data_IF_274947866781
#
_entry.id   IF_274947866781
#
_cell.length_a   1.000
_cell.length_b   1.000
_cell.length_c   1.000
_cell.angle_alpha   90.00
_cell.angle_beta   90.00
_cell.angle_gamma   90.00
#
_symmetry.space_group_name_H-M   'P 1'
#
loop_
_entity.id
_entity.type
_entity.pdbx_description
1 polymer ?
#
# COMPACT_ATOMS: atom_id res chain seq x y z
N UNK A 1 -20.57 2.71 23.62
CA UNK A 1 -20.31 1.48 22.05
C UNK A 1 -21.13 2.72 21.31
N UNK A 2 -20.77 3.40 19.66
CA UNK A 2 -21.08 3.80 19.03
C UNK A 2 -22.37 2.45 17.94
N UNK A 3 -23.44 2.76 17.96
CA UNK A 3 -23.94 1.81 17.80
C UNK A 3 -23.85 0.82 16.24
N UNK A 4 -24.07 -0.20 16.19
CA UNK A 4 -23.53 -1.06 15.13
C UNK A 4 -23.82 -0.97 14.01
N UNK A 5 -24.37 -0.01 13.57
CA UNK A 5 -25.14 0.20 12.48
C UNK A 5 -24.37 1.51 11.49
N UNK A 6 -23.67 2.61 12.60
CA UNK A 6 -22.91 3.58 12.52
C UNK A 6 -21.57 2.86 11.16
N UNK A 7 -21.72 4.24 9.99
CA UNK A 7 -20.52 3.77 8.80
C UNK A 7 -19.92 4.62 8.55
N UNK A 8 -18.67 5.05 8.21
CA UNK A 8 -17.56 5.90 8.15
C UNK A 8 -17.70 5.77 6.75
N UNK A 9 -16.96 6.90 5.69
CA UNK A 9 -16.21 6.55 4.30
C UNK A 9 -15.18 7.64 4.41
N UNK A 10 -13.78 7.77 4.50
CA UNK A 10 -12.75 9.10 3.77
C UNK A 10 -12.30 8.56 3.04
N UNK A 11 -11.67 9.45 2.19
CA UNK A 11 -11.04 9.89 0.67
C UNK A 11 -10.50 10.89 0.67
N UNK A 12 -9.28 10.98 -0.18
CA UNK A 12 -8.39 12.19 -0.47
C UNK A 12 -9.55 13.14 -0.95
N UNK A 13 -9.20 14.40 -0.96
CA UNK A 13 -10.31 15.43 -1.76
C UNK A 13 -10.44 15.35 -3.05
N UNK A 14 -9.00 14.94 -3.59
CA UNK A 14 -8.82 14.57 -4.56
C UNK A 14 -7.94 13.81 -5.47
N UNK A 15 -8.05 12.91 -6.51
CA UNK A 15 -7.11 11.98 -7.04
C UNK A 15 -7.25 12.59 -8.41
N UNK A 16 -6.27 12.48 -9.26
CA UNK A 16 -6.09 12.73 -10.32
C UNK A 16 -4.52 11.81 -10.92
N UNK A 17 -4.87 11.36 -12.10
CA UNK A 17 -4.09 10.82 -13.22
C UNK A 17 -3.95 10.56 -14.24
N UNK A 18 -2.73 11.01 -14.97
CA UNK A 18 -2.55 10.57 -16.49
C UNK A 18 -1.34 10.53 -16.95
N UNK A 19 -0.55 10.17 -18.00
CA UNK A 19 0.47 10.40 -18.59
C UNK A 19 0.73 11.95 -18.56
N UNK A 20 1.93 12.17 -17.93
CA UNK A 20 2.71 13.74 -18.31
C UNK A 20 1.86 14.73 -16.97
N UNK A 21 1.01 13.76 -15.74
CA UNK A 21 0.31 15.07 -15.37
C UNK A 21 1.15 15.67 -14.10
N UNK A 22 2.25 15.51 -13.86
CA UNK A 22 3.28 15.76 -12.78
C UNK A 22 3.53 17.19 -13.57
N UNK A 23 3.59 17.67 -14.98
CA UNK A 23 3.91 18.88 -15.35
C UNK A 23 2.88 19.97 -14.63
N UNK A 24 1.49 19.41 -14.69
CA UNK A 24 0.50 20.30 -14.13
C UNK A 24 0.62 21.02 -12.59
N UNK A 25 1.51 20.29 -11.56
CA UNK A 25 1.98 20.67 -10.19
C UNK A 25 1.66 21.97 -9.87
N UNK A 26 2.49 22.96 -10.45
CA UNK A 26 2.54 24.18 -10.24
C UNK A 26 1.25 25.22 -10.08
N UNK A 27 0.06 24.23 -10.86
CA UNK A 27 -1.14 24.36 -10.83
C UNK A 27 -2.17 24.30 -9.56
N UNK A 28 -1.76 23.15 -9.05
CA UNK A 28 -2.48 21.87 -8.21
C UNK A 28 -2.27 23.17 -6.95
N UNK A 29 -0.42 23.09 -6.98
CA UNK A 29 -0.03 23.87 -5.57
C UNK A 29 -0.84 25.28 -5.18
N UNK A 30 -0.78 25.98 -5.72
CA UNK A 30 -2.01 27.15 -5.59
C UNK A 30 -3.42 27.38 -5.15
N UNK A 31 -3.72 25.87 -5.36
CA UNK A 31 -4.91 25.93 -4.73
C UNK A 31 -4.80 25.75 -3.17
N UNK A 32 -3.79 24.94 -3.09
CA UNK A 32 -3.43 24.78 -1.43
C UNK A 32 -2.68 26.08 -1.04
N UNK A 33 -1.40 26.47 -1.40
CA UNK A 33 -0.63 27.29 -1.16
C UNK A 33 0.20 27.75 -2.01
N UNK A 34 1.43 28.95 -1.32
CA UNK A 34 2.48 29.46 -2.61
C UNK A 34 4.12 29.00 -2.21
N UNK A 35 4.33 28.17 -0.94
CA UNK A 35 5.71 27.72 -0.85
C UNK A 35 5.81 26.13 -0.51
N UNK A 36 6.08 25.50 -1.52
CA UNK A 36 5.79 24.08 -1.85
C UNK A 36 7.26 23.29 -0.61
N UNK A 37 7.19 22.24 -0.14
CA UNK A 37 8.60 21.35 0.29
C UNK A 37 8.15 20.42 -0.35
N UNK A 38 8.96 19.83 -1.01
CA UNK A 38 8.88 18.50 -1.81
C UNK A 38 10.32 17.28 -1.06
N UNK A 39 9.61 16.39 -0.46
CA UNK A 39 10.10 15.23 0.10
C UNK A 39 9.92 14.68 -0.67
N UNK A 40 11.15 14.42 -1.45
CA UNK A 40 11.33 13.33 -2.67
C UNK A 40 12.31 11.84 -1.95
N UNK A 41 12.42 10.98 -2.41
CA UNK A 41 12.87 9.64 -2.51
C UNK A 41 14.08 9.53 -2.97
N UNK A 42 14.93 9.05 -2.42
CA UNK A 42 16.77 9.02 -2.44
C UNK A 42 17.09 8.63 -4.12
N UNK A 43 16.38 7.51 -4.35
CA UNK A 43 16.49 7.21 -5.46
C UNK A 43 15.81 7.92 -6.96
N UNK A 44 15.17 8.55 -6.71
CA UNK A 44 14.61 9.76 -7.99
C UNK A 44 15.32 10.75 -7.96
N UNK A 45 15.80 11.26 -6.89
CA UNK A 45 15.91 12.62 -6.21
C UNK A 45 16.11 13.64 -6.76
N UNK A 46 17.87 13.05 -7.80
CA UNK A 46 18.37 13.77 -8.55
C UNK A 46 18.17 13.91 -10.18
N UNK A 47 17.02 13.30 -10.53
CA UNK A 47 16.13 13.14 -11.77
C UNK A 47 14.89 14.05 -11.66
N UNK A 48 14.18 13.88 -10.69
CA UNK A 48 13.14 14.60 -10.14
C UNK A 48 13.29 16.08 -9.99
N UNK A 49 14.71 15.87 -9.24
CA UNK A 49 14.92 17.91 -9.36
C UNK A 49 14.94 18.73 -10.57
N UNK A 50 15.86 17.73 -11.42
CA UNK A 50 15.82 18.46 -12.51
C UNK A 50 14.75 18.80 -13.11
N UNK A 51 13.63 17.69 -13.19
CA UNK A 51 12.18 17.91 -14.15
C UNK A 51 11.50 18.70 -13.19
N UNK A 52 11.76 19.11 -12.16
CA UNK A 52 11.17 19.90 -11.14
C UNK A 52 11.74 21.96 -11.43
N UNK A 53 12.97 21.77 -11.46
CA UNK A 53 13.50 22.94 -12.08
C UNK A 53 12.69 23.43 -13.77
N UNK A 54 12.46 22.48 -14.89
CA UNK A 54 12.31 22.40 -16.47
C UNK A 54 10.62 23.23 -15.54
N UNK A 55 9.34 22.24 -14.82
CA UNK A 55 8.35 22.23 -14.40
C UNK A 55 7.60 23.88 -14.27
N UNK A 56 8.96 24.28 -13.21
CA UNK A 56 8.44 25.41 -11.88
C UNK A 56 9.23 26.79 -12.80
N UNK A 57 9.93 26.57 -13.71
CA UNK A 57 10.41 27.81 -14.65
C UNK A 57 9.46 28.43 -15.36
N UNK A 58 9.56 29.55 -14.78
CA UNK A 58 8.39 30.78 -15.39
C UNK A 58 7.23 31.08 -14.23
N UNK A 59 7.37 30.29 -13.36
CA UNK A 59 5.83 30.05 -12.49
C UNK A 59 6.43 31.25 -10.90
N UNK A 60 5.37 31.63 -10.43
CA UNK A 60 5.12 31.89 -9.02
C UNK A 60 5.22 31.53 -7.80
N UNK A 61 5.39 30.35 -8.09
CA UNK A 61 5.80 30.14 -6.82
C UNK A 61 6.89 29.14 -6.22
N UNK A 62 7.05 29.44 -4.87
CA UNK A 62 8.26 28.91 -4.43
C UNK A 62 8.27 27.87 -4.10
N UNK A 63 9.43 26.60 -4.33
CA UNK A 63 9.60 25.57 -3.76
C UNK A 63 10.89 25.01 -3.76
N UNK A 64 11.19 24.36 -2.72
CA UNK A 64 12.13 23.61 -1.70
C UNK A 64 12.33 22.08 -1.94
N UNK A 65 13.37 21.58 -2.07
CA UNK A 65 13.55 19.91 -2.37
C UNK A 65 14.43 19.55 -1.58
N UNK A 66 13.89 18.37 -0.61
CA UNK A 66 15.02 17.76 -0.05
C UNK A 66 14.80 16.56 -0.45
N UNK A 67 15.76 16.20 0.24
CA UNK A 67 16.04 14.04 -0.30
C UNK A 67 15.37 13.52 0.96
N UNK A 68 14.90 13.07 0.83
CA UNK A 68 14.03 11.57 1.65
C UNK A 68 15.52 10.59 2.30
N UNK A 69 15.66 10.42 3.59
CA UNK A 69 16.29 9.01 4.21
C UNK A 69 16.37 7.62 4.03
N UNK A 70 14.96 7.58 3.29
CA UNK A 70 14.82 5.96 3.11
C UNK A 70 14.21 5.56 4.23
N UNK A 71 13.73 6.15 5.64
CA UNK A 71 12.76 5.35 6.53
C UNK A 71 11.62 6.19 6.99
N UNK A 72 10.35 5.83 7.33
CA UNK A 72 9.62 7.01 7.97
C UNK A 72 9.45 6.32 9.42
N UNK A 73 10.51 7.46 10.08
CA UNK A 73 10.72 7.48 10.98
C UNK A 73 10.83 8.81 12.10
N UNK A 74 10.62 8.57 13.06
CA UNK A 74 10.27 10.20 13.80
C UNK A 74 11.49 11.15 13.88
N UNK A 75 13.11 10.79 13.69
CA UNK A 75 13.94 11.65 13.04
C UNK A 75 13.46 12.09 11.91
N UNK A 76 13.53 11.72 10.89
CA UNK A 76 12.97 12.38 9.07
C UNK A 76 11.95 12.94 9.36
N UNK A 77 10.83 12.60 10.22
CA UNK A 77 9.66 13.80 10.08
C UNK A 77 9.91 15.13 11.00
N UNK A 78 11.33 14.76 11.90
CA UNK A 78 11.19 15.71 13.27
C UNK A 78 11.70 17.00 12.05
N UNK A 79 13.21 16.54 11.26
CA UNK A 79 14.15 16.81 10.67
C UNK A 79 13.12 18.17 9.66
N UNK A 80 12.51 17.25 8.92
CA UNK A 80 11.28 17.95 7.53
C UNK A 80 10.80 19.05 8.33
N UNK A 81 10.15 18.65 9.01
CA UNK A 81 9.12 19.81 10.33
C UNK A 81 10.68 20.82 10.57
N UNK A 82 11.57 21.37 11.16
CA UNK A 82 12.20 22.08 11.40
C UNK A 82 13.26 23.04 10.42
N UNK A 83 12.87 21.88 8.96
CA UNK A 83 13.54 22.62 7.19
C UNK A 83 11.86 23.15 7.16
N UNK A 84 11.17 23.04 6.57
CA UNK A 84 10.05 23.71 6.61
C UNK A 84 9.82 24.89 7.17
N UNK A 85 9.90 24.75 8.66
CA UNK A 85 9.15 25.72 9.52
C UNK A 85 10.70 26.77 9.57
N UNK A 86 11.37 26.90 9.15
CA UNK A 86 12.80 27.79 8.82
C UNK A 86 12.64 28.15 7.50
N UNK A 87 11.86 27.57 6.27
CA UNK A 87 11.79 28.12 4.87
C UNK A 87 10.56 28.72 4.99
N UNK A 88 9.37 28.24 5.92
CA UNK A 88 8.27 29.38 5.33
C UNK A 88 7.39 28.46 4.21
N UNK A 89 7.31 27.20 4.65
CA UNK A 89 6.76 26.60 3.66
C UNK A 89 5.44 26.27 3.91
N UNK A 90 4.57 26.60 3.30
CA UNK A 90 3.12 26.13 4.08
C UNK A 90 2.19 25.14 3.33
N UNK A 91 2.20 24.49 1.98
CA UNK A 91 2.31 22.83 1.93
C UNK A 91 3.42 21.63 2.04
N UNK A 92 3.45 20.52 1.96
CA UNK A 92 4.64 19.95 1.52
C UNK A 92 3.72 18.85 0.16
N UNK A 93 5.26 18.52 -0.60
CA UNK A 93 4.62 17.28 -1.60
C UNK A 93 5.56 16.31 -1.10
N UNK A 94 4.78 14.94 -0.88
CA UNK A 94 5.46 13.64 -0.68
C UNK A 94 5.60 13.00 -2.08
N UNK A 95 7.13 13.11 -3.03
CA UNK A 95 7.39 12.65 -4.48
C UNK A 95 8.14 11.20 -4.11
N UNK A 96 7.77 9.91 -4.23
CA UNK A 96 8.17 9.28 -3.99
C UNK A 96 7.15 7.36 -3.63
N UNK A 97 8.07 6.45 -3.00
CA UNK A 97 7.48 5.18 -2.79
C UNK A 97 6.85 5.50 -1.42
N UNK A 98 6.01 4.24 -0.93
CA UNK A 98 4.92 4.16 0.24
C UNK A 98 5.52 4.69 1.82
N UNK A 99 6.97 5.11 1.98
CA UNK A 99 7.90 4.98 3.14
C UNK A 99 7.96 6.93 3.17
N UNK A 100 7.92 7.31 1.72
CA UNK A 100 8.36 8.56 1.69
C UNK A 100 6.72 9.60 1.66
N UNK A 101 5.93 8.76 1.24
CA UNK A 101 4.28 9.14 1.35
C UNK A 101 4.26 9.20 2.77
N UNK A 102 4.18 7.91 3.07
CA UNK A 102 3.98 7.78 4.92
C UNK A 102 4.70 9.08 5.77
N UNK A 103 5.81 9.57 5.46
CA UNK A 103 6.76 10.49 6.31
C UNK A 103 6.08 11.50 5.94
N UNK A 104 5.60 11.94 4.79
CA UNK A 104 5.30 13.16 4.26
C UNK A 104 3.81 13.32 4.97
N UNK A 105 3.21 12.16 5.35
CA UNK A 105 1.91 12.53 5.92
C UNK A 105 2.02 12.66 7.43
N UNK A 106 3.09 12.03 8.04
CA UNK A 106 3.36 12.63 9.20
C UNK A 106 3.91 13.89 9.61
N UNK A 107 4.65 14.78 8.57
CA UNK A 107 4.87 15.26 8.72
C UNK A 107 3.82 16.84 8.47
N UNK A 108 3.03 16.77 7.53
CA UNK A 108 1.85 17.21 7.29
C UNK A 108 0.80 17.01 8.63
N UNK A 109 0.35 16.22 9.48
CA UNK A 109 -0.10 16.24 10.15
C UNK A 109 0.22 16.65 11.25
N UNK A 110 1.51 16.71 11.68
CA UNK A 110 2.10 17.78 12.68
C UNK A 110 2.27 19.12 12.58
N UNK A 111 2.82 19.61 11.47
CA UNK A 111 2.41 21.21 11.19
C UNK A 111 1.14 21.49 10.46
N UNK A 112 -0.58 20.75 10.61
CA UNK A 112 -1.39 20.97 10.08
C UNK A 112 -1.59 21.90 8.60
N UNK A 113 -0.44 20.89 7.80
CA UNK A 113 -0.24 21.91 6.67
C UNK A 113 -0.81 21.04 5.60
N UNK A 114 -1.15 21.54 4.35
CA UNK A 114 -1.44 20.66 2.98
C UNK A 114 -0.56 19.56 2.69
N UNK A 115 -1.26 18.40 1.93
CA UNK A 115 -0.48 17.38 1.40
C UNK A 115 -0.89 17.40 0.36
N UNK A 116 -0.23 17.03 -0.97
CA UNK A 116 -0.23 16.74 -1.87
C UNK A 116 1.15 15.12 -2.29
N UNK A 117 0.25 14.09 -2.55
CA UNK A 117 0.93 12.62 -2.59
C UNK A 117 1.07 12.11 -4.08
N UNK A 118 2.59 12.46 -4.31
CA UNK A 118 2.91 12.07 -6.19
C UNK A 118 3.63 10.38 -6.04
N UNK A 119 2.92 9.67 -5.72
CA UNK A 119 3.63 8.08 -6.05
C UNK A 119 4.38 7.75 -7.04
N UNK A 120 5.48 7.62 -6.94
CA UNK A 120 6.88 7.33 -8.03
C UNK A 120 6.70 6.18 -9.04
N UNK A 121 5.68 5.09 -8.10
CA UNK A 121 5.05 4.02 -8.27
C UNK A 121 3.93 3.31 -8.12
N UNK A 122 2.80 2.55 -8.36
CA UNK A 122 2.07 1.76 -7.71
C UNK A 122 2.13 0.63 -7.13
N UNK A 123 3.13 0.82 -6.37
CA UNK A 123 3.44 -0.52 -5.53
C UNK A 123 3.11 -0.66 -4.28
N UNK A 124 2.24 0.10 -3.35
CA UNK A 124 1.19 0.05 -2.31
C UNK A 124 0.15 0.78 -2.60
N UNK A 125 -1.22 1.06 -1.74
CA UNK A 125 -2.46 1.42 -1.43
C UNK A 125 -2.06 2.89 -0.68
N UNK A 126 -1.02 2.53 -0.35
CA UNK A 126 -0.47 4.14 0.82
C UNK A 126 -1.16 5.71 -0.27
N UNK A 127 -1.13 5.76 -0.97
CA UNK A 127 -1.08 7.12 -1.27
C UNK A 127 -2.51 7.87 -1.30
N UNK A 128 -3.69 6.72 -1.45
CA UNK A 128 -4.63 7.60 -1.16
C UNK A 128 -5.28 7.38 0.53
N UNK A 129 -5.00 6.47 1.12
CA UNK A 129 -4.98 6.17 2.98
C UNK A 129 -4.92 7.24 3.58
N UNK A 130 -5.68 7.71 4.50
CA UNK A 130 -5.08 8.67 5.82
C UNK A 130 -4.62 8.17 6.98
N UNK A 131 -3.98 6.75 6.65
CA UNK A 131 -2.94 5.91 7.49
C UNK A 131 -1.56 6.29 7.21
N UNK A 132 -0.80 6.06 8.00
CA UNK A 132 1.05 6.47 7.85
C UNK A 132 1.36 5.42 8.68
N UNK A 133 2.35 4.43 7.97
CA UNK A 133 3.33 3.52 8.87
C UNK A 133 4.79 4.35 9.56
N UNK A 134 4.62 4.36 10.73
CA UNK A 134 5.92 4.63 11.50
C UNK A 134 7.00 3.81 11.96
N UNK A 135 8.26 3.46 11.73
CA UNK A 135 8.96 3.01 11.90
C UNK A 135 10.17 3.37 12.63
N UNK A 136 11.17 2.29 12.93
CA UNK A 136 12.53 2.27 13.62
C UNK A 136 13.29 2.60 12.59
N UNK A 137 14.43 3.43 12.65
CA UNK A 137 15.52 3.18 11.97
C UNK A 137 16.72 2.42 11.33
N UNK A 138 16.04 1.04 11.75
CA UNK A 138 16.32 -0.26 11.19
C UNK A 138 15.33 -0.93 10.36
N UNK A 139 14.06 -0.26 10.16
CA UNK A 139 12.84 -0.65 9.20
C UNK A 139 11.99 -1.47 9.97
N UNK A 140 11.76 -1.54 11.39
CA UNK A 140 10.78 -2.10 12.03
C UNK A 140 9.78 -1.42 12.39
N UNK A 141 8.62 -1.58 11.70
CA UNK A 141 7.46 -0.86 12.20
C UNK A 141 6.93 -0.90 13.40
N UNK A 142 6.92 0.27 13.80
CA UNK A 142 6.19 0.39 15.43
C UNK A 142 5.24 0.69 15.56
N UNK A 143 4.26 1.42 14.52
CA UNK A 143 2.54 0.91 14.60
C UNK A 143 2.49 2.14 12.75
N UNK A 144 0.97 1.99 12.63
CA UNK A 144 0.03 2.62 11.60
C UNK A 144 -0.40 3.61 12.30
N UNK A 145 -0.77 5.13 11.89
CA UNK A 145 -0.84 6.31 12.13
C UNK A 145 -1.81 6.83 11.69
N UNK A 146 -3.10 6.43 12.00
CA UNK A 146 -4.29 7.26 11.71
C UNK A 146 -3.60 8.72 11.62
N UNK A 147 -4.29 9.47 10.46
CA UNK A 147 -3.98 10.77 9.98
C UNK A 147 -5.23 11.44 10.70
N UNK A 148 -5.46 13.08 10.60
CA UNK A 148 -6.86 13.75 11.06
C UNK A 148 -7.32 13.83 9.69
N UNK A 149 -6.52 14.08 8.59
CA UNK A 149 -7.47 13.92 7.67
C UNK A 149 -6.53 12.94 6.63
N UNK A 150 -7.07 12.95 5.07
CA UNK A 150 -7.35 12.45 4.23
C UNK A 150 -6.24 13.15 3.26
N UNK A 151 -5.48 13.09 2.19
CA UNK A 151 -4.28 14.04 1.59
C UNK A 151 -5.34 14.87 0.67
N UNK A 152 -4.95 16.24 0.38
CA UNK A 152 -5.57 17.13 -0.52
C UNK A 152 -5.72 16.72 -1.82
N UNK A 153 -4.64 16.43 -2.28
CA UNK A 153 -4.55 15.70 -3.82
C UNK A 153 -3.65 14.60 -3.84
N UNK A 154 -4.03 13.21 -4.34
CA UNK A 154 -3.31 12.61 -4.84
C UNK A 154 -2.92 12.84 -6.58
N UNK A 155 -1.71 12.94 -6.77
CA UNK A 155 -1.45 12.89 -8.15
C UNK A 155 -0.96 11.92 -8.67
N UNK A 156 -1.33 11.20 -9.24
CA UNK A 156 -0.63 10.25 -10.42
C UNK A 156 -0.01 10.32 -11.58
N UNK A 157 1.25 10.63 -12.13
CA UNK A 157 1.81 10.64 -13.36
C UNK A 157 2.03 9.18 -13.67
N UNK A 158 1.00 8.48 -14.50
CA UNK A 158 1.42 7.25 -14.92
C UNK A 158 2.86 7.10 -15.90
N UNK A 159 2.74 8.37 -16.46
CA UNK A 159 4.38 7.71 -17.20
C UNK A 159 5.80 7.70 -16.34
N UNK A 160 5.52 8.61 -14.80
CA UNK A 160 6.25 7.95 -13.65
C UNK A 160 6.37 6.59 -13.81
N UNK A 161 5.47 6.26 -13.20
CA UNK A 161 5.30 4.94 -12.81
C UNK A 161 5.26 3.47 -13.91
N UNK A 162 4.78 3.97 -15.08
CA UNK A 162 5.71 2.62 -15.98
C UNK A 162 7.14 3.22 -16.19
N UNK A 163 8.01 4.27 -15.59
CA UNK A 163 9.32 3.94 -15.66
C UNK A 163 10.18 3.72 -14.57
N UNK A 164 9.72 3.06 -13.75
CA UNK A 164 9.48 2.56 -12.43
C UNK A 164 9.64 0.81 -12.85
N UNK A 165 10.67 0.26 -11.73
CA UNK A 165 10.83 -1.21 -11.99
C UNK A 165 9.54 -1.89 -12.01
N UNK A 166 9.31 -2.58 -12.92
CA UNK A 166 8.39 -4.06 -13.07
C UNK A 166 7.45 -3.78 -11.74
N UNK A 167 8.35 -4.73 -11.37
CA UNK A 167 8.91 -5.46 -9.60
C UNK A 167 7.72 -4.41 -8.86
N UNK A 168 7.83 -2.87 -8.66
CA UNK A 168 7.12 -2.45 -7.65
C UNK A 168 5.76 -1.97 -8.16
N UNK A 169 5.43 -2.25 -9.55
CA UNK A 169 3.82 -2.76 -10.05
C UNK A 169 3.30 -4.02 -9.63
N UNK A 170 3.90 -5.29 -9.98
CA UNK A 170 3.84 -5.86 -9.51
C UNK A 170 3.61 -6.40 -7.99
N UNK A 171 4.30 -5.73 -6.93
CA UNK A 171 4.33 -5.98 -5.69
C UNK A 171 3.05 -4.83 -5.61
N UNK A 172 2.37 -3.88 -6.12
CA UNK A 172 1.52 -3.10 -5.84
C UNK A 172 0.00 -3.89 -6.13
N UNK A 173 -0.04 -4.72 -7.63
CA UNK A 173 -1.10 -5.98 -7.37
C UNK A 173 -1.16 -6.96 -6.12
N UNK A 174 0.05 -7.42 -5.82
CA UNK A 174 -0.19 -8.30 -4.97
C UNK A 174 -0.73 -7.50 -3.59
N UNK A 175 -0.92 -6.38 -2.83
CA UNK A 175 -1.06 -5.94 -1.80
C UNK A 175 -2.39 -5.47 -1.97
N UNK A 176 -2.62 -4.91 -3.27
CA UNK A 176 -4.51 -4.40 -4.07
C UNK A 176 -5.06 -5.93 -3.95
N UNK A 177 -4.60 -6.73 -4.08
CA UNK A 177 -5.46 -8.17 -4.39
C UNK A 177 -6.02 -8.83 -2.95
N UNK A 178 -5.15 -8.57 -1.73
CA UNK A 178 -5.59 -9.05 -0.23
C UNK A 178 -7.07 -8.00 -0.28
N UNK A 179 -7.11 -6.39 -0.63
CA UNK A 179 -8.44 -5.67 -0.10
C UNK A 179 -9.71 -6.34 -0.54
N UNK A 180 -10.06 -6.82 -1.48
CA UNK A 180 -11.53 -7.48 -1.76
C UNK A 180 -11.99 -8.62 -0.96
N UNK A 181 -10.52 -9.32 -0.40
CA UNK A 181 -10.36 -10.66 0.52
C UNK A 181 -10.86 -10.20 1.96
N UNK A 182 -10.03 -9.33 2.36
CA UNK A 182 -10.00 -8.66 3.75
C UNK A 182 -11.23 -7.75 3.92
N UNK A 183 -11.74 -7.36 2.99
CA UNK A 183 -12.79 -6.50 2.82
C UNK A 183 -14.46 -7.52 3.42
N UNK A 184 -14.32 -8.33 2.76
CA UNK A 184 -15.29 -9.96 2.82
C UNK A 184 -15.26 -9.98 4.37
N UNK A 185 -14.34 -10.46 4.93
CA UNK A 185 -13.83 -10.88 6.52
C UNK A 185 -14.64 -10.14 7.68
N UNK A 186 -13.77 -9.10 7.10
CA UNK A 186 -14.20 -7.46 8.13
C UNK A 186 -16.16 -7.68 8.16
N UNK A 187 -16.25 -7.17 6.76
CA UNK A 187 -18.07 -7.15 6.94
C UNK A 187 -18.64 -8.21 7.28
N UNK A 188 -18.22 -9.58 7.30
CA UNK A 188 -18.94 -10.70 7.67
C UNK A 188 -18.52 -10.21 9.12
N UNK A 189 -17.22 -10.65 9.43
CA UNK A 189 -16.76 -10.30 11.08
C UNK A 189 -17.38 -9.31 11.98
N UNK A 190 -18.14 -8.35 11.24
CA UNK A 190 -18.47 -6.96 12.06
C UNK A 190 -17.42 -6.03 12.20
N UNK A 191 -16.80 -6.46 12.00
CA UNK A 191 -14.69 -5.46 12.43
C UNK A 191 -14.88 -4.22 11.62
N UNK A 192 -14.62 -3.09 13.00
CA UNK A 192 -14.59 -1.73 12.51
C UNK A 192 -13.76 -1.30 11.05
N UNK A 193 -13.73 -0.57 10.51
CA UNK A 193 -12.81 0.32 9.61
C UNK A 193 -11.86 1.29 10.55
N UNK A 194 -10.88 1.89 9.35
CA UNK A 194 -10.00 2.65 9.96
C UNK A 194 -10.49 4.01 10.04
N UNK A 195 -11.44 4.60 9.45
CA UNK A 195 -12.02 5.71 9.70
C UNK A 195 -11.82 6.49 11.08
N UNK A 196 -12.39 5.79 11.79
CA UNK A 196 -12.62 5.78 13.16
C UNK A 196 -13.14 4.89 13.96
N UNK A 197 -13.09 5.12 15.56
CA UNK A 197 -13.75 4.02 16.39
C UNK A 197 -15.08 3.45 16.09
N UNK A 198 -15.16 1.84 16.36
CA UNK A 198 -16.49 1.63 15.76
C UNK A 198 -17.32 1.48 14.38
N UNK A 199 -17.00 2.36 13.43
CA UNK A 199 -17.81 2.43 12.17
C UNK A 199 -17.32 1.06 11.50
N UNK A 200 -18.85 0.48 10.80
CA UNK A 200 -18.82 -0.30 10.11
C UNK A 200 -18.33 0.07 8.80
N UNK A 201 -17.86 -0.75 7.77
CA UNK A 201 -18.12 -0.55 6.42
C UNK A 201 -18.90 -0.03 5.74
N UNK A 202 -18.80 1.45 4.76
CA UNK A 202 -19.76 1.06 3.46
C UNK A 202 -20.61 0.43 2.59
N UNK A 203 -21.09 0.51 1.35
CA UNK A 203 -21.72 -0.33 0.85
C UNK A 203 -20.92 0.42 -0.43
N UNK A 204 -20.61 1.61 -0.54
CA UNK A 204 -19.41 2.28 -1.23
C UNK A 204 -18.33 1.82 -1.12
N UNK A 205 -17.41 1.35 0.36
CA UNK A 205 -16.33 0.50 0.31
C UNK A 205 -15.89 -0.59 -0.12
N UNK A 206 -17.45 -1.65 0.15
CA UNK A 206 -17.45 -2.96 -0.44
C UNK A 206 -17.50 -3.13 -1.85
N UNK A 207 -18.29 -2.08 -2.88
CA UNK A 207 -17.76 -1.89 -4.16
C UNK A 207 -16.83 -1.29 -4.61
N UNK A 208 -16.17 -0.57 -4.02
CA UNK A 208 -14.60 -0.46 -4.49
C UNK A 208 -14.07 -1.42 -4.27
N UNK A 209 -13.57 -1.86 -3.33
CA UNK A 209 -13.09 -3.55 -2.43
C UNK A 209 -13.22 -4.04 -3.68
N UNK A 210 -14.61 -4.68 -4.42
CA UNK A 210 -14.58 -5.74 -5.44
C UNK A 210 -14.15 -5.36 -6.47
N UNK A 211 -14.18 -3.94 -6.72
CA UNK A 211 -14.00 -3.35 -8.39
C UNK A 211 -12.30 -3.17 -8.70
N UNK A 212 -11.50 -3.31 -7.24
CA UNK A 212 -9.96 -3.43 -7.44
C UNK A 212 -9.54 -4.63 -7.12
N UNK A 213 -10.56 -5.86 -7.30
CA UNK A 213 -9.98 -6.99 -7.73
C UNK A 213 -10.60 -7.76 -8.68
N UNK A 214 -11.41 -6.78 -9.72
CA UNK A 214 -12.28 -7.25 -10.78
C UNK A 214 -11.36 -6.52 -11.82
N UNK A 215 -10.70 -5.44 -11.24
CA UNK A 215 -9.75 -4.81 -12.54
C UNK A 215 -8.63 -5.58 -12.20
N UNK A 216 -7.89 -6.07 -11.38
CA UNK A 216 -6.61 -6.98 -11.02
C UNK A 216 -6.70 -8.14 -12.18
N UNK A 217 -7.53 -9.29 -11.76
CA UNK A 217 -7.83 -9.94 -12.80
C UNK A 217 -8.35 -10.01 -13.99
N UNK A 218 -8.67 -8.76 -14.76
CA UNK A 218 -9.02 -8.55 -16.20
C UNK A 218 -7.58 -8.35 -16.98
N UNK A 219 -7.29 -7.11 -16.49
CA UNK A 219 -5.99 -6.04 -16.60
C UNK A 219 -4.63 -6.46 -16.07
N UNK A 220 -4.74 -6.64 -15.37
CA UNK A 220 -3.48 -7.41 -14.26
C UNK A 220 -1.89 -7.65 -15.53
N UNK A 221 -2.75 -9.03 -15.71
CA UNK A 221 -1.48 -9.47 -16.81
C UNK A 221 -0.97 -8.67 -17.78
N UNK A 222 -1.48 -7.65 -19.12
CA UNK A 222 -1.50 -7.30 -19.74
C UNK A 222 -1.12 -5.87 -19.46
N UNK A 223 -1.34 -5.26 -18.11
CA UNK A 223 -1.14 -3.77 -17.42
C UNK A 223 0.18 -4.14 -17.55
N UNK A 224 1.17 -5.60 -16.68
CA UNK A 224 2.84 -5.77 -16.49
C UNK A 224 3.49 -5.63 -18.01
N UNK A 225 2.73 -6.51 -18.63
CA UNK A 225 3.42 -6.68 -19.90
C UNK A 225 3.77 -5.20 -20.55
N UNK A 226 2.66 -4.28 -20.27
CA UNK A 226 2.72 -3.24 -21.09
C UNK A 226 4.15 -2.14 -20.09
N UNK A 227 3.85 -2.04 -18.53
CA UNK A 227 4.89 -1.89 -17.48
C UNK A 227 6.69 -2.24 -18.18
N UNK A 228 6.58 -3.34 -18.28
CA UNK A 228 7.87 -4.27 -18.92
C UNK A 228 8.29 -3.76 -19.64
N UNK A 229 7.61 -2.60 -20.29
CA UNK A 229 7.84 -2.25 -22.12
C UNK A 229 7.97 -0.28 -21.96
N UNK A 230 7.80 -0.14 -20.84
CA UNK A 230 7.43 1.31 -20.16
C UNK A 230 6.48 2.28 -21.09
N UNK A 231 5.43 1.34 -21.04
CA UNK A 231 4.50 1.66 -22.19
C UNK A 231 3.32 2.30 -21.21
N UNK A 232 2.65 3.20 -21.30
CA UNK A 232 1.05 3.81 -20.72
C UNK A 232 0.08 2.98 -22.06
N UNK A 233 -0.67 2.57 -20.83
CA UNK A 233 -2.03 1.93 -21.93
C UNK A 233 -3.64 1.82 -21.04
N UNK A 234 -4.48 1.39 -21.42
CA UNK A 234 -5.68 1.63 -20.92
C UNK A 234 -5.84 0.32 -19.58
N UNK A 235 -5.10 -0.59 -19.64
CA UNK A 235 -5.38 -1.47 -18.95
C UNK A 235 -4.30 -1.21 -17.69
N UNK A 236 -2.92 -1.11 -17.96
CA UNK A 236 -1.85 -0.28 -17.08
C UNK A 236 -2.63 0.94 -16.29
N UNK A 237 -2.99 1.69 -16.82
CA UNK A 237 -4.21 2.79 -15.90
C UNK A 237 -4.81 2.44 -15.30
N UNK A 238 -5.80 1.36 -15.78
CA UNK A 238 -6.95 0.90 -14.67
C UNK A 238 -5.96 -0.16 -13.67
N UNK A 239 -4.86 -0.42 -13.83
CA UNK A 239 -4.28 -1.12 -12.86
C UNK A 239 -3.64 -0.23 -11.81
N UNK A 240 -3.10 1.15 -12.32
CA UNK A 240 -2.43 2.29 -11.66
C UNK A 240 -3.41 2.47 -10.44
N UNK A 241 -4.35 3.05 -11.07
CA UNK A 241 -6.11 3.14 -10.18
C UNK A 241 -6.68 2.27 -8.91
N UNK A 242 -6.34 0.68 -9.47
CA UNK A 242 -6.75 -0.41 -8.91
C UNK A 242 -5.95 -0.34 -8.05
N UNK A 243 -4.34 -0.73 -7.73
CA UNK A 243 -3.34 -0.54 -6.91
C UNK A 243 -3.13 0.87 -5.91
N UNK A 244 -3.33 2.20 -6.40
CA UNK A 244 -3.72 3.26 -5.67
C UNK A 244 -4.28 3.69 -5.22
N UNK A 245 -5.38 4.01 -6.03
CA UNK A 245 -6.94 4.39 -5.24
C UNK A 245 -7.76 3.38 -4.73
N UNK A 246 -7.99 2.09 -5.85
CA UNK A 246 -9.36 1.47 -5.35
C UNK A 246 -8.70 0.85 -3.79
N UNK A 247 -7.76 0.31 -3.93
CA UNK A 247 -7.09 -0.30 -2.70
C UNK A 247 -7.09 0.49 -1.56
N UNK A 248 -6.82 1.45 -1.62
CA UNK A 248 -6.39 2.35 -0.27
C UNK A 248 -7.87 3.19 0.09
N UNK A 249 -8.34 3.24 -1.26
CA UNK A 249 -9.87 3.70 -0.35
C UNK A 249 -10.57 2.44 0.30
N UNK A 250 -10.40 1.11 -0.27
CA UNK A 250 -10.79 -0.57 0.28
C UNK A 250 -10.44 -0.40 1.15
N UNK A 251 -9.04 -0.56 2.00
CA UNK A 251 -8.84 -1.01 3.13
C UNK A 251 -8.92 0.14 4.26
N UNK A 252 -8.60 1.46 3.95
CA UNK A 252 -9.25 2.21 4.95
C UNK A 252 -10.30 1.84 5.23
N UNK A 253 -11.41 1.72 4.01
CA UNK A 253 -12.83 1.98 4.43
C UNK A 253 -13.51 0.82 5.17
N UNK A 254 -12.43 -0.31 4.99
CA UNK A 254 -13.22 -1.79 5.11
C UNK A 254 -12.45 -2.35 6.02
N UNK A 255 -11.11 -1.65 6.40
CA UNK A 255 -9.96 -2.69 7.13
C UNK A 255 -9.42 -4.16 6.69
N UNK A 256 -7.80 -4.24 7.27
CA UNK A 256 -7.33 -5.37 6.75
C UNK A 256 -7.26 -6.30 7.89
N UNK A 257 -7.06 -7.71 7.50
CA UNK A 257 -7.57 -9.02 7.83
C UNK A 257 -6.38 -10.03 8.44
N UNK A 258 -6.55 -11.29 7.87
CA UNK A 258 -5.35 -12.23 7.74
C UNK A 258 -4.35 -11.94 6.77
N UNK A 259 -4.23 -11.92 5.69
CA UNK A 259 -3.40 -11.86 4.88
C UNK A 259 -2.46 -10.52 5.19
N UNK A 260 -2.99 -9.52 5.87
CA UNK A 260 -2.02 -8.37 6.72
C UNK A 260 -1.56 -8.34 7.49
N UNK A 261 -2.64 -9.73 8.55
CA UNK A 261 -1.92 -10.46 9.79
C UNK A 261 -1.01 -10.97 10.00
N UNK A 262 -0.60 -12.13 8.90
CA UNK A 262 0.15 -13.24 8.18
C UNK A 262 1.28 -12.50 7.22
N UNK A 263 1.22 -11.38 6.51
CA UNK A 263 2.09 -10.34 6.11
C UNK A 263 3.46 -10.27 7.26
N UNK A 264 2.27 -9.48 8.66
CA UNK A 264 3.52 -8.65 9.53
C UNK A 264 4.24 -9.79 9.98
N UNK A 265 3.71 -11.15 10.31
CA UNK A 265 4.43 -11.96 10.99
C UNK A 265 5.79 -12.63 10.47
N UNK A 266 5.30 -13.02 8.49
CA UNK A 266 6.45 -13.00 7.72
C UNK A 266 7.48 -12.01 7.79
N UNK A 267 7.12 -10.46 8.01
CA UNK A 267 8.13 -9.54 8.03
C UNK A 267 8.96 -9.24 9.23
N UNK A 268 8.92 -10.66 10.40
CA UNK A 268 9.89 -10.37 11.35
C UNK A 268 11.00 -11.44 10.75
N UNK A 269 11.01 -12.62 9.91
CA UNK A 269 11.89 -13.36 9.42
C UNK A 269 12.72 -12.87 8.55
N UNK A 270 14.02 -12.46 8.48
CA UNK A 270 15.29 -11.68 8.56
C UNK A 270 16.05 -11.62 6.78
N UNK A 271 15.74 -12.90 6.24
CA UNK A 271 16.12 -13.62 4.85
C UNK A 271 14.77 -12.66 3.69
N UNK A 272 13.61 -12.74 4.46
CA UNK A 272 12.57 -11.67 4.13
C UNK A 272 12.18 -10.38 3.72
N UNK A 273 13.33 -9.89 4.55
CA UNK A 273 13.33 -8.53 4.61
C UNK A 273 13.92 -7.65 3.41
N UNK A 274 14.17 -8.58 2.15
CA UNK A 274 14.65 -7.99 1.06
C UNK A 274 13.23 -7.71 0.48
N UNK A 275 12.32 -8.30 0.50
CA UNK A 275 11.05 -8.49 -0.47
C UNK A 275 10.24 -7.26 -0.62
N UNK A 276 9.24 -6.62 -1.03
CA UNK A 276 8.49 -5.96 -0.99
C UNK A 276 7.37 -5.89 -0.33
N UNK A 277 6.48 -5.18 0.54
CA UNK A 277 5.08 -6.10 1.20
C UNK A 277 4.59 -6.59 0.12
N UNK A 278 3.92 -6.20 -0.81
CA UNK A 278 2.78 -6.75 -1.36
C UNK A 278 3.31 -8.10 -1.86
N UNK A 279 4.57 -8.20 -2.21
CA UNK A 279 5.16 -9.65 -1.93
C UNK A 279 4.89 -10.49 -1.46
N UNK A 280 4.94 -10.01 0.29
CA UNK A 280 4.82 -10.99 1.40
C UNK A 280 3.35 -11.03 1.20
N UNK A 281 2.06 -10.22 1.35
CA UNK A 281 0.41 -10.21 1.27
C UNK A 281 0.60 -11.45 0.18
N UNK A 282 1.20 -11.20 -0.94
CA UNK A 282 0.75 -11.81 -2.14
C UNK A 282 0.28 -13.43 -1.75
N UNK A 283 1.74 -13.86 -0.71
CA UNK A 283 1.67 -15.61 -0.39
C UNK A 283 0.70 -15.30 0.77
N UNK A 284 0.32 -14.30 1.79
CA UNK A 284 -0.42 -14.85 2.94
C UNK A 284 -1.68 -14.73 2.17
N UNK A 285 -2.41 -13.60 1.39
CA UNK A 285 -3.34 -14.16 0.62
C UNK A 285 -3.66 -15.97 0.61
N UNK A 286 -3.10 -16.28 0.14
CA UNK A 286 -3.11 -18.00 0.07
C UNK A 286 -3.55 -18.62 1.23
N UNK A 287 -2.72 -18.25 2.42
CA UNK A 287 -2.60 -18.78 3.90
C UNK A 287 -4.17 -18.09 4.25
N UNK A 288 -4.27 -16.85 4.33
CA UNK A 288 -6.04 -16.46 3.96
C UNK A 288 -7.04 -17.42 3.48
N UNK A 289 -6.81 -17.58 2.37
CA UNK A 289 -8.30 -18.11 1.29
C UNK A 289 -7.88 -19.90 2.21
N UNK A 290 -6.64 -20.35 2.74
CA UNK A 290 -7.22 -21.65 3.45
C UNK A 290 -7.48 -21.56 4.19
N UNK A 291 -7.53 -20.38 5.42
CA UNK A 291 -8.14 -20.45 6.83
C UNK A 291 -9.69 -20.16 6.21
N UNK A 292 -10.38 -19.68 5.62
CA UNK A 292 -11.55 -19.08 5.21
C UNK A 292 -12.09 -20.10 4.34
N UNK A 293 -11.26 -21.56 3.95
CA UNK A 293 -12.02 -22.45 3.12
C UNK A 293 -12.70 -22.19 1.82
N UNK A 294 -11.96 -21.08 1.59
CA UNK A 294 -12.20 -20.85 -0.17
C UNK A 294 -12.59 -21.61 -1.21
N UNK A 295 -13.87 -21.80 -1.76
CA UNK A 295 -14.24 -22.27 -2.92
C UNK A 295 -12.36 -22.63 -4.10
N UNK A 296 -12.73 -24.01 -4.98
CA UNK A 296 -10.99 -24.57 -5.31
C UNK A 296 -11.01 -23.74 -6.83
N UNK A 297 -12.04 -23.17 -7.22
CA UNK A 297 -11.96 -22.13 -8.40
C UNK A 297 -11.66 -20.69 -8.20
N UNK A 298 -12.06 -20.37 -6.72
CA UNK A 298 -11.80 -19.08 -6.72
C UNK A 298 -9.67 -18.88 -6.00
N UNK A 299 -9.18 -19.99 -5.52
CA UNK A 299 -8.06 -20.34 -5.18
C UNK A 299 -7.21 -20.63 -6.12
N UNK A 300 -7.81 -21.38 -7.22
CA UNK A 300 -7.15 -21.39 -9.13
C UNK A 300 -7.00 -20.11 -9.47
N UNK A 301 -7.91 -19.51 -9.84
CA UNK A 301 -7.99 -17.87 -10.26
C UNK A 301 -6.90 -17.21 -9.38
N UNK A 302 -6.85 -16.95 -8.46
CA UNK A 302 -6.17 -16.28 -7.20
C UNK A 302 -4.96 -17.00 -7.51
N UNK A 303 -4.16 -18.19 -7.59
CA UNK A 303 -2.98 -18.38 -7.22
C UNK A 303 -2.43 -18.53 -9.16
N UNK A 304 -3.15 -18.78 -9.79
CA UNK A 304 -2.78 -18.38 -11.48
C UNK A 304 -2.44 -16.88 -11.90
N UNK A 305 -3.10 -15.98 -11.03
CA UNK A 305 -3.25 -14.61 -11.46
C UNK A 305 -1.07 -14.11 -10.66
N UNK A 306 -1.84 -14.47 -9.22
CA UNK A 306 -0.26 -14.31 -8.46
C UNK A 306 1.11 -14.71 -9.52
N UNK A 307 1.06 -15.59 -9.79
CA UNK A 307 1.82 -16.08 -10.43
C UNK A 307 2.23 -15.32 -12.14
N UNK A 308 1.36 -15.26 -12.57
CA UNK A 308 1.50 -15.13 -14.19
C UNK A 308 1.82 -13.13 -14.18
N UNK A 309 1.44 -12.51 -12.63
CA UNK A 309 2.03 -11.17 -12.08
C UNK A 309 3.41 -10.99 -11.62
N UNK A 310 4.36 -12.13 -11.83
CA UNK A 310 5.51 -12.39 -11.16
C UNK A 310 5.47 -12.46 -9.36
N UNK A 311 4.27 -12.53 -9.21
CA UNK A 311 4.57 -12.58 -7.46
C UNK A 311 4.46 -14.17 -6.69
N UNK A 312 5.15 -14.08 -5.40
CA UNK A 312 5.50 -15.25 -5.02
C UNK A 312 3.85 -16.04 -4.08
N UNK A 313 4.02 -16.89 -4.54
CA UNK A 313 3.48 -18.07 -4.02
C UNK A 313 3.49 -19.38 -2.82
N UNK A 314 4.94 -19.46 -2.65
CA UNK A 314 5.74 -20.13 -1.81
C UNK A 314 6.79 -19.87 -0.67
N UNK A 315 6.80 -19.73 0.30
CA UNK A 315 7.61 -19.60 1.16
C UNK A 315 8.79 -19.57 0.67
N UNK A 316 9.49 -20.77 -0.32
CA UNK A 316 10.94 -20.39 -0.65
C UNK A 316 10.93 -19.86 -1.72
N UNK A 317 10.49 -19.23 -2.39
CA UNK A 317 10.03 -17.71 -3.48
C UNK A 317 10.41 -16.47 -2.35
N UNK A 318 9.81 -16.38 -1.09
CA UNK A 318 10.40 -15.46 -0.09
C UNK A 318 11.73 -15.64 0.97
N UNK A 319 12.52 -16.66 0.64
CA UNK A 319 13.81 -16.83 1.13
C UNK A 319 13.59 -17.64 2.36
N UNK A 320 12.16 -18.18 2.18
CA UNK A 320 11.72 -18.68 4.10
C UNK A 320 11.53 -20.18 3.87
N UNK A 321 12.59 -20.34 5.11
CA UNK A 321 12.74 -22.53 5.31
C UNK A 321 11.92 -22.43 5.81
N UNK A 322 10.67 -23.55 6.44
CA UNK A 322 9.36 -23.53 6.81
C UNK A 322 10.07 -24.72 8.28
N UNK A 323 11.08 -24.17 8.62
CA UNK A 323 11.94 -24.39 10.08
C UNK A 323 10.75 -23.82 10.98
N UNK A 324 10.90 -25.38 12.47
CA UNK A 324 10.17 -25.28 13.44
C UNK A 324 10.41 -23.80 14.11
N UNK A 325 11.21 -23.28 14.16
CA UNK A 325 11.92 -21.61 14.58
C UNK A 325 11.17 -20.48 13.69
N UNK A 326 11.34 -20.79 12.24
CA UNK A 326 10.59 -19.80 11.61
C UNK A 326 9.23 -19.61 11.73
N UNK A 327 8.86 -20.77 11.51
CA UNK A 327 6.81 -21.07 12.01
C UNK A 327 6.52 -20.39 12.83
N UNK A 328 7.25 -20.83 14.27
CA UNK A 328 7.31 -20.54 15.63
C UNK A 328 6.94 -18.73 15.93
N UNK A 329 8.20 -17.93 15.09
CA UNK A 329 8.44 -16.61 15.16
C UNK A 329 6.83 -16.16 14.30
N UNK A 330 6.60 -17.03 12.97
CA UNK A 330 5.81 -16.12 12.34
C UNK A 330 4.22 -15.99 12.92
N UNK A 331 4.10 -17.42 13.42
CA UNK A 331 3.09 -17.51 13.94
C UNK A 331 2.70 -17.17 15.19
N UNK A 332 3.68 -16.86 15.83
CA UNK A 332 3.47 -16.12 17.47
C UNK A 332 3.56 -14.61 17.07
N UNK A 333 3.66 -13.64 16.13
CA UNK A 333 3.91 -12.32 15.86
C UNK A 333 2.14 -12.51 15.11
N UNK A 334 1.71 -13.07 14.43
CA UNK A 334 0.58 -13.35 13.53
C UNK A 334 -0.22 -13.47 14.41
N UNK A 335 -0.85 -14.03 15.65
CA UNK A 335 -1.57 -14.47 16.54
C UNK A 335 -1.56 -13.40 17.76
N UNK A 336 -0.64 -13.28 18.42
CA UNK A 336 -0.20 -12.88 19.75
C UNK A 336 0.43 -10.82 19.66
N UNK A 337 1.05 -11.12 18.52
CA UNK A 337 1.05 -9.26 18.46
C UNK A 337 0.81 -8.60 17.09
N UNK A 338 -0.40 -9.53 16.83
CA UNK A 338 -0.96 -8.14 15.83
C UNK A 338 -2.08 -8.88 15.68
N UNK A 339 -3.14 -7.85 15.77
CA UNK A 339 -5.11 -8.36 16.22
C UNK A 339 -5.45 -9.02 14.38
N UNK A 340 -4.58 -7.95 13.34
CA UNK A 340 -5.58 -8.36 11.84
C UNK A 340 -5.90 -9.70 11.73
N UNK A 341 -5.81 -10.95 12.14
CA UNK A 341 -5.78 -12.32 11.92
C UNK A 341 -6.95 -12.69 12.90
N UNK A 342 -7.72 -11.68 13.59
CA UNK A 342 -8.47 -11.95 14.40
C UNK A 342 -9.81 -11.12 14.10
N UNK A 343 -9.27 -10.68 12.84
CA UNK A 343 -10.98 -9.74 12.37
C UNK A 343 -11.50 -10.56 11.55
N UNK A 344 -10.89 -12.04 11.17
CA UNK A 344 -11.59 -13.16 10.32
C UNK A 344 -12.96 -13.66 11.10
N UNK A 345 -13.72 -13.77 10.41
CA UNK A 345 -15.36 -14.65 11.38
C UNK A 345 -15.04 -15.55 11.53
N UNK A 346 -14.11 -16.23 11.87
CA UNK A 346 -13.82 -17.66 12.74
C UNK A 346 -12.67 -17.21 13.87
N UNK A 347 -12.95 -18.17 14.37
CA UNK A 347 -12.01 -18.58 15.61
C UNK A 347 -10.78 -19.07 15.64
N UNK A 348 -9.31 -17.75 15.47
CA UNK A 348 -8.01 -17.78 14.94
C UNK A 348 -7.60 -18.45 16.34
N UNK A 349 -6.21 -19.54 16.16
CA UNK A 349 -5.49 -20.01 17.23
C UNK A 349 -4.14 -20.18 16.48
N UNK A 350 -3.04 -20.22 16.80
CA UNK A 350 -1.83 -20.71 16.73
C UNK A 350 -1.53 -22.00 15.56
N UNK A 351 -2.23 -22.88 16.26
CA UNK A 351 -2.30 -23.89 14.85
C UNK A 351 -3.13 -23.95 13.73
N UNK A 352 -4.20 -23.40 13.85
CA UNK A 352 -4.82 -22.82 12.66
C UNK A 352 -3.96 -21.89 11.43
N UNK A 353 -3.48 -20.88 12.12
CA UNK A 353 -2.09 -20.31 11.59
C UNK A 353 -1.23 -20.94 10.76
N UNK A 354 -0.31 -21.83 11.85
CA UNK A 354 0.15 -22.40 11.34
C UNK A 354 -0.13 -23.70 10.12
N UNK A 355 -0.88 -24.43 10.29
CA UNK A 355 -1.47 -25.26 9.22
C UNK A 355 -1.91 -24.63 7.84
N UNK A 356 -2.38 -23.17 8.26
CA UNK A 356 -2.48 -22.51 6.93
C UNK A 356 -1.49 -22.14 5.90
N UNK A 357 -0.13 -21.71 7.02
CA UNK A 357 0.76 -21.31 6.23
C UNK A 357 1.38 -22.59 5.54
N UNK A 358 1.43 -23.64 6.25
CA UNK A 358 2.40 -25.24 5.42
C UNK A 358 1.55 -25.64 4.61
N UNK A 359 -0.19 -25.54 4.47
CA UNK A 359 -0.88 -26.10 3.49
C UNK A 359 -1.06 -24.94 2.29
N UNK A 360 -0.94 -23.50 2.10
CA UNK A 360 -0.48 -23.01 1.21
C UNK A 360 0.96 -22.87 0.55
N UNK A 361 2.06 -23.27 1.15
CA UNK A 361 3.01 -23.35 0.96
C UNK A 361 2.99 -24.75 -0.22
N UNK A 362 2.09 -25.74 0.39
CA UNK A 362 2.23 -26.91 -0.40
C UNK A 362 1.42 -26.69 -1.80
N UNK A 363 0.20 -25.88 -1.29
CA UNK A 363 -0.31 -25.34 -2.86
C UNK A 363 0.18 -24.72 -3.85
N UNK A 364 1.13 -23.56 -3.34
CA UNK A 364 1.68 -23.05 -4.29
C UNK A 364 2.85 -23.65 -4.81
N UNK A 365 3.41 -24.73 -4.22
CA UNK A 365 4.51 -25.82 -4.52
C UNK A 365 3.51 -26.58 -5.65
N UNK A 366 2.49 -27.37 -5.46
CA UNK A 366 2.00 -27.70 -6.48
C UNK A 366 1.69 -27.32 -8.04
N UNK A 367 1.44 -26.08 -7.95
CA UNK A 367 1.06 -25.12 -9.03
C UNK A 367 2.59 -24.78 -9.98
N UNK A 368 3.87 -24.55 -9.14
CA UNK A 368 5.10 -24.62 -9.47
C UNK A 368 5.32 -25.84 -9.96
N UNK A 369 5.50 -27.02 -9.64
CA UNK A 369 5.00 -28.44 -10.31
C UNK A 369 4.58 -28.91 -11.83
N UNK A 370 3.72 -27.92 -11.90
CA UNK A 370 3.06 -28.14 -13.19
C UNK A 370 2.98 -27.43 -14.24
N UNK A 371 3.60 -26.50 -13.93
CA UNK A 371 4.34 -25.16 -14.97
C UNK A 371 5.39 -26.15 -15.64
#
# INVERSE_FOLDING_TARGET
MKGTFSRAFGCPMRYIQGPGELKNIPTYIKEFGSSAYFLIDGFIYDSMTRQLEEIFSGTDITYHTARFGGESCQSEVDKAVEEMLGLGADLIVGLGGGKTIDTTKLIADQLNVARIIVPSAASTDAPTAGLAGLYRPDGVQIKAIKTKRNSELVLVDSQVVVNAPARLFSAGMGDAMATWLEARANYASCTPNYIGSGYRPTKAAMAIAKECSRILLEDGRNALAAVKQHLVTEEEENVIEANTLLSGLGFENTGCAAAHGIHAGLSEIASAHGFLHGEKVAFSILCMMVIENTPAEEMDETVRFLMDVDLPITLAQLNIEPTKENLDLIVDHTVNHNNLVHHEPHIINEDIVRNAILAADEIGRNYLRKR
#
